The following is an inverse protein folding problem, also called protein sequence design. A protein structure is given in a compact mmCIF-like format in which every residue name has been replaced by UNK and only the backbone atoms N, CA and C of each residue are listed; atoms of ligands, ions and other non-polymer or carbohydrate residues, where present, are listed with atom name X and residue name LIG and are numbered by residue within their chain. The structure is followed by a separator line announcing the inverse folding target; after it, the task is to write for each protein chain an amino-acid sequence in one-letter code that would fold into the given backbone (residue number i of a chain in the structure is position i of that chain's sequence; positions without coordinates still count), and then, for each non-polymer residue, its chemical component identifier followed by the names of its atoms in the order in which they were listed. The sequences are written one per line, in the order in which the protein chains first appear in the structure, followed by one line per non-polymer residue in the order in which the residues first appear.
data_IF_858004466283
#
_entry.id   IF_858004466283
#
_cell.length_a   1.000
_cell.length_b   1.000
_cell.length_c   1.000
_cell.angle_alpha   90.00
_cell.angle_beta   90.00
_cell.angle_gamma   90.00
#
_symmetry.space_group_name_H-M   'P 1'
#
loop_
_entity.id
_entity.type
_entity.pdbx_description
1 polymer ?
#
# COMPACT_ATOMS: atom_id res chain seq x y z
N UNK A 1 -20.83 39.80 45.18
CA UNK A 1 -20.89 38.14 44.69
C UNK A 1 -21.37 37.70 43.35
N UNK A 2 -22.79 38.04 43.26
CA UNK A 2 -23.65 37.47 42.12
C UNK A 2 -22.71 38.26 40.64
N UNK A 3 -21.90 38.87 40.35
CA UNK A 3 -21.11 39.66 39.03
C UNK A 3 -19.98 38.68 38.99
N UNK A 4 -19.55 38.25 40.06
CA UNK A 4 -18.03 37.27 39.96
C UNK A 4 -18.70 35.92 39.20
N UNK A 5 -19.91 35.45 39.95
CA UNK A 5 -20.26 34.18 39.36
C UNK A 5 -20.68 34.20 38.00
N UNK A 6 -21.06 35.49 37.75
CA UNK A 6 -21.88 35.36 36.66
C UNK A 6 -20.43 35.79 34.99
N UNK A 7 -19.28 36.22 35.67
CA UNK A 7 -18.25 35.94 35.14
C UNK A 7 -17.52 34.88 34.99
N UNK A 8 -17.39 34.24 36.05
CA UNK A 8 -17.11 32.40 35.84
C UNK A 8 -18.17 31.44 35.37
N UNK A 9 -19.63 32.04 35.02
CA UNK A 9 -20.26 31.15 34.24
C UNK A 9 -19.77 31.88 32.82
N UNK A 10 -19.37 32.58 32.51
CA UNK A 10 -19.12 33.12 31.20
C UNK A 10 -17.81 32.31 30.70
N UNK A 11 -16.84 32.60 31.81
CA UNK A 11 -15.73 31.84 31.25
C UNK A 11 -15.61 30.15 30.98
N UNK A 12 -16.78 29.83 31.65
CA UNK A 12 -16.77 27.93 31.70
C UNK A 12 -17.61 27.78 30.38
N UNK A 13 -18.47 28.94 29.47
CA UNK A 13 -18.87 28.74 28.57
C UNK A 13 -17.94 29.02 27.21
N UNK A 14 -16.97 29.74 27.50
CA UNK A 14 -15.59 29.55 26.21
C UNK A 14 -15.26 28.36 26.47
N UNK A 15 -15.01 27.80 27.30
CA UNK A 15 -14.31 26.27 26.83
C UNK A 15 -14.71 25.18 26.39
N UNK A 16 -16.40 25.20 26.25
CA UNK A 16 -17.78 23.95 26.11
C UNK A 16 -17.38 24.03 24.23
N UNK A 17 -16.29 25.08 23.37
CA UNK A 17 -16.54 24.97 22.02
C UNK A 17 -15.31 24.06 21.66
N UNK A 18 -15.25 23.30 21.62
CA UNK A 18 -14.24 22.08 21.43
C UNK A 18 -14.96 20.85 20.42
N UNK A 19 -15.69 21.48 19.38
CA UNK A 19 -16.13 20.46 18.40
C UNK A 19 -15.05 19.53 17.65
N UNK A 20 -14.32 18.26 18.50
CA UNK A 20 -13.59 17.55 17.04
C UNK A 20 -14.58 17.45 15.78
N UNK A 21 -13.82 17.94 14.78
CA UNK A 21 -14.27 17.89 13.55
C UNK A 21 -13.69 16.46 13.09
N UNK A 22 -14.52 15.04 13.31
CA UNK A 22 -13.65 13.84 12.94
C UNK A 22 -13.07 13.88 11.25
N UNK A 23 -12.03 14.25 11.05
CA UNK A 23 -11.93 14.20 9.64
C UNK A 23 -11.88 12.87 9.11
N UNK A 24 -12.84 13.04 7.86
CA UNK A 24 -13.41 11.46 7.19
C UNK A 24 -12.05 10.87 6.44
N UNK A 25 -11.29 9.87 7.10
CA UNK A 25 -10.58 9.21 5.89
C UNK A 25 -10.98 8.67 4.96
N UNK A 26 -10.16 8.12 3.83
CA UNK A 26 -10.42 7.66 2.82
C UNK A 26 -9.86 6.02 2.48
N UNK A 27 -10.15 5.10 1.58
CA UNK A 27 -9.39 4.70 1.31
C UNK A 27 -8.45 4.88 -0.13
N UNK A 28 -6.58 4.49 0.02
CA UNK A 28 -5.90 4.70 -1.33
C UNK A 28 -5.72 3.69 -1.66
N UNK A 29 -5.79 2.88 -3.07
CA UNK A 29 -5.27 1.54 -3.66
C UNK A 29 -4.06 2.02 -4.60
N UNK A 30 -3.10 0.95 -4.47
CA UNK A 30 -2.45 0.77 -4.97
C UNK A 30 -2.64 -0.18 -6.26
N UNK A 31 -2.17 -0.57 -7.31
CA UNK A 31 -2.72 -1.00 -8.48
C UNK A 31 -1.09 -1.48 -8.99
N UNK A 32 -0.76 -2.65 -8.75
CA UNK A 32 0.66 -2.88 -9.63
C UNK A 32 0.37 -3.58 -10.85
N UNK A 33 1.03 -2.90 -12.02
CA UNK A 33 0.50 -3.60 -13.10
C UNK A 33 1.93 -3.77 -13.84
N UNK A 34 2.19 -5.09 -14.69
CA UNK A 34 3.56 -5.48 -15.00
C UNK A 34 3.03 -5.59 -16.46
N UNK A 35 4.74 -4.81 -17.06
CA UNK A 35 4.40 -4.84 -18.52
C UNK A 35 5.96 -5.36 -19.15
N UNK A 36 5.95 -6.28 -20.41
CA UNK A 36 7.24 -6.34 -21.37
C UNK A 36 6.90 -5.24 -22.45
N UNK A 37 8.27 -4.53 -22.57
CA UNK A 37 7.84 -3.42 -23.32
C UNK A 37 6.89 -2.81 -23.98
N UNK A 38 5.87 -2.07 -22.58
CA UNK A 38 4.87 -1.53 -23.06
C UNK A 38 3.56 -2.76 -23.42
N UNK A 39 3.70 -4.18 -23.50
CA UNK A 39 2.68 -4.98 -23.34
C UNK A 39 2.43 -5.21 -22.05
N UNK A 40 0.88 -5.56 -22.11
CA UNK A 40 0.96 -5.95 -20.25
C UNK A 40 0.79 -7.55 -20.29
N UNK A 41 1.21 -8.08 -19.11
CA UNK A 41 1.41 -9.24 -18.75
C UNK A 41 0.45 -9.24 -18.03
N UNK A 42 -0.71 -10.68 -18.40
CA UNK A 42 -1.68 -11.16 -17.72
C UNK A 42 -1.31 -12.58 -17.19
N UNK A 43 -2.31 -13.06 -16.37
CA UNK A 43 -2.06 -14.59 -16.07
C UNK A 43 -2.47 -15.19 -17.21
N UNK A 44 -3.28 -14.99 -18.08
CA UNK A 44 -3.18 -15.93 -19.56
C UNK A 44 -2.22 -15.78 -20.68
N UNK A 45 -1.20 -14.87 -20.40
CA UNK A 45 0.22 -14.83 -20.78
C UNK A 45 1.04 -16.07 -20.43
N UNK A 46 1.03 -16.73 -19.42
CA UNK A 46 2.22 -17.56 -18.88
C UNK A 46 1.80 -18.98 -19.71
N UNK A 47 3.40 -19.57 -19.85
CA UNK A 47 3.53 -20.63 -20.88
C UNK A 47 2.98 -20.07 -22.34
N UNK A 48 3.09 -19.37 -22.58
CA UNK A 48 3.02 -18.87 -23.48
C UNK A 48 4.01 -18.35 -24.44
N UNK A 49 4.31 -18.37 -25.45
CA UNK A 49 5.40 -17.90 -26.78
C UNK A 49 4.92 -16.40 -27.18
N UNK A 50 4.36 -15.16 -26.10
CA UNK A 50 3.93 -14.23 -26.77
C UNK A 50 5.04 -12.91 -26.83
N UNK A 51 5.96 -12.86 -25.90
CA UNK A 51 6.76 -11.67 -26.04
C UNK A 51 8.38 -11.76 -26.63
N UNK A 52 8.92 -10.88 -26.89
CA UNK A 52 9.77 -10.91 -27.79
C UNK A 52 11.11 -9.97 -26.75
N UNK A 53 12.68 -10.51 -26.86
CA UNK A 53 13.31 -9.74 -26.32
C UNK A 53 13.93 -9.00 -27.26
N UNK A 54 15.14 -8.17 -26.70
CA UNK A 54 15.84 -7.15 -27.33
C UNK A 54 16.62 -8.08 -28.68
N UNK A 55 16.54 -9.52 -28.33
CA UNK A 55 17.37 -9.94 -29.60
C UNK A 55 16.58 -10.33 -30.28
N UNK A 56 15.50 -10.38 -30.62
CA UNK A 56 13.93 -11.07 -31.43
C UNK A 56 13.77 -12.39 -30.95
N UNK A 57 14.27 -12.97 -29.73
CA UNK A 57 14.12 -14.39 -29.61
C UNK A 57 12.54 -14.16 -28.93
N UNK A 58 11.33 -14.93 -29.38
CA UNK A 58 10.12 -15.02 -28.60
C UNK A 58 10.88 -15.97 -27.52
N UNK A 59 9.54 -15.42 -26.30
CA UNK A 59 10.20 -16.32 -24.44
C UNK A 59 8.88 -16.34 -23.93
N UNK A 60 8.46 -17.69 -23.31
CA UNK A 60 7.74 -17.57 -22.27
C UNK A 60 7.94 -17.38 -21.01
N UNK A 61 6.67 -16.17 -20.21
CA UNK A 61 7.18 -16.40 -18.65
C UNK A 61 6.62 -17.61 -18.06
N UNK A 62 7.12 -18.47 -17.79
CA UNK A 62 6.87 -19.70 -16.69
C UNK A 62 6.22 -19.40 -15.58
N UNK A 63 6.75 -18.27 -14.48
CA UNK A 63 6.08 -17.49 -12.95
C UNK A 63 6.98 -16.40 -13.01
N UNK A 64 5.59 -15.48 -12.70
CA UNK A 64 6.72 -14.17 -12.35
C UNK A 64 5.43 -13.91 -11.26
N UNK A 65 6.16 -13.74 -9.49
CA UNK A 65 6.12 -13.37 -8.55
C UNK A 65 7.42 -12.23 -7.57
N UNK A 66 6.55 -11.34 -6.97
CA UNK A 66 7.70 -10.57 -6.26
C UNK A 66 6.97 -10.10 -4.80
N UNK A 67 7.92 -9.81 -4.63
CA UNK A 67 7.70 -8.87 -2.98
C UNK A 67 6.95 -7.29 -3.17
N UNK A 68 6.01 -6.79 -2.38
CA UNK A 68 6.23 -5.30 -2.06
C UNK A 68 6.35 -5.52 -0.73
N UNK A 69 7.36 -4.45 -0.12
CA UNK A 69 7.33 -4.29 1.23
C UNK A 69 7.08 -2.78 1.63
N UNK A 70 7.36 -2.50 3.28
CA UNK A 70 7.71 -1.27 3.71
C UNK A 70 7.32 0.03 2.60
N UNK A 71 5.47 -0.09 2.70
CA UNK A 71 4.56 1.04 2.03
C UNK A 71 4.29 1.76 3.11
N UNK A 72 4.78 3.26 2.30
CA UNK A 72 4.74 4.21 3.54
C UNK A 72 3.38 5.06 4.22
N UNK A 73 2.13 4.25 3.50
CA UNK A 73 0.84 4.61 3.97
C UNK A 73 0.46 3.73 5.49
N UNK A 74 1.21 2.60 5.44
CA UNK A 74 1.14 1.69 6.33
C UNK A 74 1.52 1.39 7.21
N UNK A 75 0.96 1.25 8.36
CA UNK A 75 2.07 1.47 9.62
C UNK A 75 2.23 -0.09 10.27
N UNK A 76 3.78 -0.04 10.74
CA UNK A 76 3.83 -1.48 11.02
C UNK A 76 4.45 -2.24 9.61
N UNK A 77 4.99 -2.89 10.82
CA UNK A 77 5.81 -4.03 9.21
C UNK A 77 4.49 -4.47 8.56
N UNK A 78 4.89 -4.49 7.21
CA UNK A 78 3.84 -5.12 6.28
C UNK A 78 4.71 -5.97 4.95
N UNK A 79 3.98 -6.47 4.23
CA UNK A 79 4.08 -6.86 2.71
C UNK A 79 3.56 -7.86 1.72
N UNK A 80 3.44 -8.04 0.83
CA UNK A 80 2.68 -7.86 -0.40
C UNK A 80 3.54 -8.95 -1.23
N UNK A 81 2.99 -10.56 -1.24
CA UNK A 81 3.56 -11.16 -2.50
C UNK A 81 2.26 -11.05 -3.40
N UNK A 82 2.73 -10.53 -4.47
CA UNK A 82 1.95 -10.47 -5.91
C UNK A 82 2.85 -11.27 -6.70
N UNK A 83 1.46 -12.30 -6.54
CA UNK A 83 1.74 -13.57 -8.06
C UNK A 83 0.83 -13.29 -8.75
N UNK A 84 1.51 -13.04 -10.04
CA UNK A 84 1.23 -12.34 -12.35
C UNK A 84 0.24 -13.94 -12.07
N UNK A 85 0.87 -14.81 -11.88
CA UNK A 85 0.26 -15.69 -12.62
C UNK A 85 -0.96 -16.54 -11.88
N UNK A 86 -1.22 -16.14 -10.26
CA UNK A 86 -2.18 -16.54 -9.93
C UNK A 86 -3.02 -15.10 -9.73
N UNK A 87 -2.96 -14.37 -10.80
CA UNK A 87 -3.60 -12.97 -10.19
C UNK A 87 -4.01 -12.51 -8.95
N UNK A 88 -2.93 -12.43 -8.24
CA UNK A 88 -3.23 -12.45 -6.71
C UNK A 88 -2.06 -11.51 -6.53
N UNK A 89 -2.89 -10.26 -5.19
CA UNK A 89 -1.55 -9.65 -4.44
C UNK A 89 -1.18 -7.93 -4.90
N UNK A 90 -1.52 -7.93 -6.42
CA UNK A 90 -1.51 -6.66 -7.65
C UNK A 90 -2.61 -5.74 -6.93
N UNK A 91 -3.20 -5.75 -5.86
CA UNK A 91 -4.18 -4.58 -5.40
C UNK A 91 -4.02 -4.47 -3.95
N UNK A 92 -2.97 -3.70 -3.47
CA UNK A 92 -3.29 -2.96 -2.13
C UNK A 92 -3.98 -2.18 -1.87
N UNK A 93 -5.13 -2.24 -1.06
CA UNK A 93 -5.81 -1.12 -0.56
C UNK A 93 -5.52 -0.68 0.78
N UNK A 94 -5.53 0.58 1.28
CA UNK A 94 -5.10 1.16 2.66
C UNK A 94 -6.00 2.20 2.84
N UNK A 95 -6.59 1.25 4.09
CA UNK A 95 -7.72 1.78 4.74
C UNK A 95 -7.04 3.45 5.87
N UNK A 96 -8.23 4.56 5.94
CA UNK A 96 -7.84 5.14 7.31
C UNK A 96 -6.63 6.44 6.40
N UNK A 97 -6.71 6.72 5.45
CA UNK A 97 -6.01 7.55 5.17
C UNK A 97 -6.68 8.96 5.17
N UNK A 98 -6.02 9.60 5.94
CA UNK A 98 -6.60 11.24 5.74
C UNK A 98 -6.35 12.40 4.90
N UNK A 99 -6.92 12.89 4.12
CA UNK A 99 -6.72 14.14 3.22
C UNK A 99 -5.10 14.54 3.83
N UNK A 100 -4.39 14.43 2.45
CA UNK A 100 -3.06 15.29 2.69
C UNK A 100 -2.16 15.38 1.65
N UNK A 101 -0.61 15.89 1.64
CA UNK A 101 0.12 15.47 0.33
C UNK A 101 1.20 14.40 0.89
N UNK A 102 1.19 13.18 0.21
CA UNK A 102 2.01 12.16 0.35
C UNK A 102 3.13 12.11 -0.68
N UNK A 103 4.33 10.99 -0.36
CA UNK A 103 5.19 10.71 -1.07
C UNK A 103 4.74 8.96 -0.82
N UNK A 104 4.77 8.72 -1.55
CA UNK A 104 4.50 6.97 -1.76
C UNK A 104 5.68 6.66 -1.80
N UNK A 105 5.96 5.38 -1.43
CA UNK A 105 7.18 4.61 -1.18
C UNK A 105 7.14 3.63 -1.16
N UNK A 106 7.60 2.18 -1.03
CA UNK A 106 7.56 1.29 -1.19
C UNK A 106 8.93 0.48 -1.46
N UNK A 107 9.19 -1.15 -0.93
CA UNK A 107 10.62 -1.80 -1.46
C UNK A 107 9.96 -2.86 -2.56
N UNK A 108 10.78 -3.21 -3.19
CA UNK A 108 10.85 -3.88 -4.44
C UNK A 108 11.48 -5.18 -3.42
N UNK A 109 11.29 -6.22 -3.00
CA UNK A 109 11.47 -7.50 -2.01
C UNK A 109 11.79 -6.64 -0.30
N UNK A 110 12.65 -7.14 0.20
CA UNK A 110 13.09 -6.76 1.48
C UNK A 110 14.15 -6.01 1.55
N UNK A 111 14.45 -5.39 2.73
CA UNK A 111 15.59 -5.01 3.14
C UNK A 111 16.50 -5.64 3.68
N UNK A 112 18.30 -5.78 3.35
CA UNK A 112 19.28 -6.55 4.00
C UNK A 112 18.98 -6.98 6.00
N UNK A 113 18.19 -6.14 6.09
CA UNK A 113 17.89 -6.13 7.58
C UNK A 113 16.53 -7.20 7.75
N UNK A 114 15.81 -7.23 6.96
CA UNK A 114 14.62 -7.90 6.96
C UNK A 114 14.46 -9.27 6.52
N UNK A 115 15.52 -9.68 5.40
CA UNK A 115 15.65 -10.83 4.40
C UNK A 115 16.44 -12.03 5.50
N UNK A 116 15.98 -12.03 6.25
CA UNK A 116 16.47 -13.16 7.71
C UNK A 116 16.05 -14.62 7.15
N UNK A 117 16.46 -15.54 7.51
CA UNK A 117 16.20 -17.05 7.13
C UNK A 117 14.86 -17.42 8.04
N UNK A 118 14.21 -18.21 7.68
CA UNK A 118 12.80 -18.32 7.99
C UNK A 118 11.90 -17.78 8.66
N UNK A 119 11.84 -16.46 8.68
CA UNK A 119 11.55 -15.11 8.89
C UNK A 119 9.85 -15.24 8.26
N UNK A 120 9.79 -15.37 6.88
CA UNK A 120 8.38 -15.46 5.84
C UNK A 120 8.72 -16.52 5.65
N UNK A 121 7.68 -17.61 6.08
CA UNK A 121 7.18 -18.82 6.00
C UNK A 121 6.07 -18.86 5.01
N UNK A 122 4.93 -17.77 4.94
CA UNK A 122 4.13 -17.39 4.44
C UNK A 122 4.64 -17.21 2.28
N UNK A 123 5.77 -16.67 2.56
CA UNK A 123 6.39 -16.26 1.14
C UNK A 123 7.13 -17.29 0.40
N UNK A 124 7.06 -18.78 0.99
CA UNK A 124 7.41 -20.03 0.50
C UNK A 124 6.52 -21.23 0.52
N UNK A 125 5.01 -20.82 0.55
CA UNK A 125 3.73 -21.87 0.15
C UNK A 125 3.84 -21.76 -1.29
#
# INVERSE_FOLDING_TARGET
MKKVLFLLLLAFLLFSSCNKQEEKTTVVSLNFTQNWNGISVTNQDFNTMKFTNENNDKVSIERLRYLISNVSLISGENHFLIDVGENSGNLIAISDVYPGNYKIKFTFGLTDLENTDGSYPDLNS
#
